data_IF_709162872497
#
_entry.id   IF_709162872497
#
_cell.length_a   1.000
_cell.length_b   1.000
_cell.length_c   1.000
_cell.angle_alpha   90.00
_cell.angle_beta   90.00
_cell.angle_gamma   90.00
#
_symmetry.space_group_name_H-M   'P 1'
#
loop_
_entity.id
_entity.type
_entity.pdbx_description
1 polymer ?
#
# COMPACT_ATOMS: atom_id res chain seq x y z
N UNK A 1 11.12 0.37 33.59
CA UNK A 1 10.89 1.85 33.24
C UNK A 1 10.03 1.65 31.63
N UNK A 2 11.06 1.33 30.84
CA UNK A 2 10.95 1.37 29.45
C UNK A 2 9.77 0.46 28.69
N UNK A 3 9.33 -0.46 29.28
CA UNK A 3 7.71 -1.39 29.39
C UNK A 3 6.61 -0.62 29.24
N UNK A 4 7.25 0.39 30.73
CA UNK A 4 5.53 0.69 31.08
C UNK A 4 5.39 2.41 30.38
N UNK A 5 6.28 2.60 29.48
CA UNK A 5 5.96 3.92 28.38
C UNK A 5 5.65 3.43 27.10
N UNK A 6 6.00 2.30 26.82
CA UNK A 6 5.48 1.52 25.73
C UNK A 6 3.90 0.69 25.79
N UNK A 7 4.05 0.37 26.61
CA UNK A 7 2.26 -0.25 27.02
C UNK A 7 1.22 0.84 27.40
N UNK A 8 1.98 1.63 28.17
CA UNK A 8 0.51 2.60 28.82
C UNK A 8 -0.28 3.17 27.78
N UNK A 9 -0.18 3.79 26.28
CA UNK A 9 -1.10 4.35 25.40
C UNK A 9 -1.43 2.76 25.32
N UNK A 10 -1.08 1.41 24.99
CA UNK A 10 -1.67 0.64 24.91
C UNK A 10 -3.00 0.21 25.36
N UNK A 11 -2.63 0.17 26.56
CA UNK A 11 -3.97 0.19 27.72
C UNK A 11 -5.10 1.26 28.10
N UNK A 12 -4.61 2.55 27.08
CA UNK A 12 -5.19 3.57 27.16
C UNK A 12 -6.37 3.29 26.24
N UNK A 13 -5.80 2.66 24.87
CA UNK A 13 -6.76 2.66 23.54
C UNK A 13 -7.56 1.45 23.82
N UNK A 14 -6.76 0.49 24.53
CA UNK A 14 -7.31 -0.56 25.00
C UNK A 14 -9.05 -0.35 25.76
N UNK A 15 -8.45 0.20 27.26
CA UNK A 15 -9.78 0.80 27.70
C UNK A 15 -10.65 1.48 27.07
N UNK A 16 -10.55 2.69 26.58
CA UNK A 16 -11.25 3.77 25.81
C UNK A 16 -12.18 2.79 24.67
N UNK A 17 -11.49 1.50 23.49
CA UNK A 17 -12.06 1.20 23.13
C UNK A 17 -13.64 0.45 23.23
N UNK A 18 -13.71 -0.05 24.74
CA UNK A 18 -15.61 -0.55 25.48
C UNK A 18 -15.85 1.30 25.82
N UNK A 19 -15.36 2.19 25.98
CA UNK A 19 -15.99 3.02 26.04
C UNK A 19 -17.08 3.75 24.99
N UNK A 20 -18.08 4.72 25.33
CA UNK A 20 -18.82 4.67 24.43
C UNK A 20 -18.34 6.24 24.45
N UNK A 21 -18.90 7.32 22.48
CA UNK A 21 -18.65 8.39 22.55
C UNK A 21 -20.02 9.33 23.00
N UNK A 22 -20.55 10.18 23.61
CA UNK A 22 -21.62 10.71 24.03
C UNK A 22 -21.22 12.22 24.19
N UNK A 23 -22.01 13.18 23.27
CA UNK A 23 -21.66 14.49 23.63
C UNK A 23 -20.60 14.88 23.21
N UNK A 24 -19.42 14.26 22.56
CA UNK A 24 -18.71 14.66 22.21
C UNK A 24 -17.03 14.17 23.76
N UNK A 25 -17.51 13.94 24.41
CA UNK A 25 -16.90 13.14 25.84
C UNK A 25 -16.85 11.38 25.71
N UNK A 26 -15.28 10.87 26.11
CA UNK A 26 -15.14 9.67 26.22
C UNK A 26 -16.12 9.61 27.24
N UNK A 27 -17.29 8.28 27.35
CA UNK A 27 -17.45 7.99 28.95
C UNK A 27 -17.18 6.34 28.94
N UNK A 28 -16.21 6.36 30.12
CA UNK A 28 -16.15 4.65 29.74
C UNK A 28 -17.00 4.19 30.29
N UNK A 29 -17.86 3.53 29.44
CA UNK A 29 -18.70 2.08 30.10
C UNK A 29 -18.29 0.72 28.93
N UNK A 30 -18.23 -0.09 30.02
CA UNK A 30 -18.00 -1.58 29.78
C UNK A 30 -18.74 -1.94 28.51
N UNK A 31 -18.72 -1.65 27.40
CA UNK A 31 -19.81 -2.05 26.16
C UNK A 31 -19.15 -2.45 25.06
N UNK A 32 -19.77 -3.69 24.51
CA UNK A 32 -19.29 -4.56 23.30
C UNK A 32 -20.16 -3.92 21.83
N UNK A 33 -20.86 -2.72 21.78
CA UNK A 33 -21.62 -2.22 20.95
C UNK A 33 -20.94 -1.23 19.98
N UNK A 34 -19.46 -0.89 20.31
CA UNK A 34 -18.67 0.07 19.33
C UNK A 34 -18.22 -1.25 18.30
N UNK A 35 -17.72 -2.77 18.83
CA UNK A 35 -17.37 -3.78 17.66
C UNK A 35 -18.39 -4.07 17.44
N UNK A 36 -20.00 -3.95 17.98
CA UNK A 36 -21.03 -4.35 16.88
C UNK A 36 -21.53 -3.75 15.64
N UNK A 37 -20.96 -2.58 16.39
CA UNK A 37 -21.43 -1.17 14.95
C UNK A 37 -20.57 -1.13 14.07
N UNK A 38 -19.26 -1.27 14.15
CA UNK A 38 -17.76 -1.79 13.28
C UNK A 38 -18.26 -2.65 12.08
N UNK A 39 -18.44 -3.99 12.82
CA UNK A 39 -18.98 -4.87 12.11
C UNK A 39 -20.33 -5.03 11.34
N UNK A 40 -21.38 -4.56 12.02
CA UNK A 40 -22.37 -3.81 11.40
C UNK A 40 -22.29 -2.80 9.82
N UNK A 41 -21.64 -2.39 10.00
CA UNK A 41 -21.16 -1.03 9.33
C UNK A 41 -21.13 -1.66 8.25
N UNK A 42 -21.63 -1.56 6.80
CA UNK A 42 -21.44 -1.52 5.23
C UNK A 42 -19.99 -1.08 4.82
N UNK A 43 -20.00 0.22 5.49
CA UNK A 43 -18.67 1.03 5.00
C UNK A 43 -17.64 0.44 5.18
N UNK A 44 -17.37 0.13 6.86
CA UNK A 44 -16.07 -0.66 7.68
C UNK A 44 -16.03 -2.20 6.77
N UNK A 45 -16.91 -2.91 6.35
CA UNK A 45 -16.58 -4.07 6.06
C UNK A 45 -16.21 -4.19 4.57
N UNK A 46 -17.00 -3.14 3.84
CA UNK A 46 -16.32 -2.67 2.72
C UNK A 46 -14.79 -2.60 2.02
N UNK A 47 -14.08 -1.59 3.24
CA UNK A 47 -12.99 -1.13 3.22
C UNK A 47 -11.93 -2.17 3.61
N UNK A 48 -12.25 -2.92 4.81
CA UNK A 48 -11.75 -4.18 5.28
C UNK A 48 -11.33 -5.02 3.85
N UNK A 49 -12.51 -5.30 3.12
CA UNK A 49 -12.82 -6.47 1.77
C UNK A 49 -11.45 -5.66 0.81
N UNK A 50 -11.94 -4.79 0.74
CA UNK A 50 -10.79 -3.81 -0.72
C UNK A 50 -9.76 -3.70 -0.07
N UNK A 51 -8.96 -3.64 1.16
CA UNK A 51 -7.70 -3.70 1.21
C UNK A 51 -7.08 -4.90 2.04
N UNK A 52 -8.10 -6.10 1.90
CA UNK A 52 -7.52 -7.36 1.67
C UNK A 52 -7.07 -7.87 0.57
N UNK A 53 -7.91 -7.34 -0.71
CA UNK A 53 -7.95 -7.63 -1.65
C UNK A 53 -6.71 -7.23 -2.62
N UNK A 54 -6.46 -5.40 -2.23
CA UNK A 54 -5.28 -5.14 -2.59
C UNK A 54 -4.29 -5.77 -1.99
N UNK A 55 -3.85 -5.80 -0.93
CA UNK A 55 -3.16 -6.51 0.42
C UNK A 55 -2.84 -7.42 -0.52
N UNK A 56 -3.45 -8.88 -0.75
CA UNK A 56 -3.22 -9.89 -1.09
C UNK A 56 -2.39 -9.85 -2.40
N UNK A 57 -3.14 -9.26 -3.76
CA UNK A 57 -3.12 -8.68 -4.83
C UNK A 57 -1.17 -8.63 -5.16
N UNK A 58 -0.80 -7.14 -4.18
CA UNK A 58 -0.15 -6.76 -4.26
C UNK A 58 1.09 -7.50 -4.05
N UNK A 59 0.66 -8.38 -2.90
CA UNK A 59 1.63 -9.72 -1.81
C UNK A 59 1.65 -10.52 -3.39
N UNK A 60 1.13 -11.06 -3.95
CA UNK A 60 1.04 -12.39 -5.05
C UNK A 60 2.11 -11.49 -6.32
N UNK A 61 1.76 -10.18 -6.69
CA UNK A 61 2.52 -9.55 -8.03
C UNK A 61 3.76 -9.11 -7.35
N UNK A 62 4.15 -8.81 -6.04
CA UNK A 62 5.73 -8.82 -5.83
C UNK A 62 6.28 -10.14 -5.65
N UNK A 63 5.80 -11.29 -5.10
CA UNK A 63 6.34 -12.35 -5.45
C UNK A 63 6.73 -13.03 -6.64
N UNK A 64 5.50 -12.86 -7.37
CA UNK A 64 5.85 -13.43 -9.50
C UNK A 64 6.34 -12.66 -10.12
N UNK A 65 6.60 -11.76 -9.36
CA UNK A 65 7.86 -10.23 -10.50
C UNK A 65 9.46 -10.59 -9.80
N UNK A 66 9.29 -10.46 -8.11
CA UNK A 66 10.21 -10.73 -7.45
C UNK A 66 11.15 -11.91 -7.44
N UNK A 67 10.66 -12.92 -7.76
CA UNK A 67 11.13 -14.06 -8.16
C UNK A 67 12.19 -14.64 -9.34
N UNK A 68 11.13 -13.71 -10.78
CA UNK A 68 12.47 -13.88 -12.03
C UNK A 68 13.11 -12.58 -11.99
N UNK A 69 12.66 -11.83 -11.11
CA UNK A 69 13.92 -10.50 -10.79
C UNK A 69 15.16 -11.25 -9.74
N UNK A 70 15.28 -11.78 -9.26
CA UNK A 70 16.26 -12.26 -8.52
C UNK A 70 16.95 -13.37 -9.17
N UNK A 71 16.11 -14.08 -9.77
CA UNK A 71 16.66 -14.89 -10.77
C UNK A 71 17.96 -14.60 -11.36
N UNK A 72 17.03 -13.38 -12.32
CA UNK A 72 18.43 -12.72 -13.09
C UNK A 72 19.13 -12.37 -12.29
N UNK A 73 19.17 -11.75 -11.36
CA UNK A 73 20.23 -11.48 -10.57
C UNK A 73 21.32 -12.27 -10.73
N UNK A 74 20.88 -13.20 -10.58
CA UNK A 74 21.69 -14.39 -10.18
C UNK A 74 22.52 -14.90 -11.33
N UNK A 75 22.35 -14.59 -12.51
CA UNK A 75 22.57 -15.50 -13.49
C UNK A 75 23.36 -13.99 -14.33
N UNK A 76 23.07 -12.94 -14.20
CA UNK A 76 23.60 -11.91 -14.68
C UNK A 76 25.03 -11.28 -14.03
N UNK A 77 26.26 -11.11 -14.75
CA UNK A 77 27.36 -10.55 -14.44
C UNK A 77 27.58 -9.15 -13.96
N UNK A 78 28.51 -9.28 -12.87
CA UNK A 78 28.76 -8.49 -11.93
C UNK A 78 28.43 -6.70 -11.97
N UNK A 79 28.45 -6.65 -13.59
CA UNK A 79 28.17 -4.79 -13.60
C UNK A 79 26.76 -5.31 -13.77
N UNK A 80 26.08 -5.94 -14.51
CA UNK A 80 24.47 -6.25 -14.63
C UNK A 80 23.66 -5.94 -13.34
N UNK A 81 24.29 -7.17 -12.82
CA UNK A 81 23.65 -7.50 -11.37
C UNK A 81 23.44 -6.17 -10.53
N UNK A 82 24.74 -5.25 -10.64
CA UNK A 82 24.76 -4.23 -9.59
C UNK A 82 24.07 -2.95 -10.31
N UNK A 83 23.89 -2.87 -11.71
CA UNK A 83 22.41 -1.90 -11.84
C UNK A 83 21.32 -2.35 -11.69
N UNK A 84 20.81 -3.74 -11.64
CA UNK A 84 19.64 -3.96 -11.46
C UNK A 84 19.32 -3.77 -9.73
N UNK A 85 20.39 -4.17 -8.90
CA UNK A 85 20.25 -3.84 -7.64
C UNK A 85 19.86 -2.46 -6.94
N UNK A 86 20.84 -1.31 -8.09
CA UNK A 86 20.82 -0.11 -7.67
C UNK A 86 19.39 0.14 -8.22
N UNK A 87 19.05 -0.58 -9.77
CA UNK A 87 17.62 0.45 -9.78
C UNK A 87 16.34 0.04 -9.16
N UNK A 88 16.83 -1.17 -8.35
CA UNK A 88 15.18 -1.29 -6.92
C UNK A 88 15.31 -0.65 -5.89
N UNK A 89 16.85 -0.11 -5.57
CA UNK A 89 17.09 0.66 -4.02
C UNK A 89 16.90 1.88 -4.64
N UNK A 90 16.50 2.37 -5.90
CA UNK A 90 16.30 3.84 -6.27
C UNK A 90 14.75 4.21 -5.60
N UNK A 91 13.79 3.77 -6.30
CA UNK A 91 12.69 3.49 -5.12
C UNK A 91 12.59 3.46 -3.89
N UNK A 92 13.47 2.87 -3.11
CA UNK A 92 13.47 2.83 -1.32
C UNK A 92 13.73 4.01 -0.74
N UNK A 93 14.70 4.93 -2.22
CA UNK A 93 15.36 6.10 -1.41
C UNK A 93 14.36 7.52 -1.35
N UNK A 94 13.22 7.20 -2.48
CA UNK A 94 11.93 8.47 -2.46
C UNK A 94 11.05 8.47 -1.00
N UNK A 95 10.57 9.37 -0.62
CA UNK A 95 9.73 9.50 0.16
C UNK A 95 8.08 8.51 -0.23
N UNK A 96 8.25 8.36 0.46
CA UNK A 96 6.65 7.57 0.39
C UNK A 96 5.22 8.42 0.06
N UNK A 97 5.56 9.76 0.13
CA UNK A 97 4.49 10.48 -0.09
C UNK A 97 4.75 10.86 -1.83
N UNK A 98 5.70 10.98 -2.03
CA UNK A 98 6.43 11.20 -3.46
C UNK A 98 6.03 10.54 -4.23
N UNK A 99 6.04 9.57 -4.14
CA UNK A 99 5.61 7.98 -4.85
C UNK A 99 4.33 8.21 -4.97
N UNK A 100 3.53 8.48 -3.83
CA UNK A 100 2.24 8.78 -4.11
C UNK A 100 1.45 9.34 -4.95
N UNK A 101 2.29 10.88 -5.01
CA UNK A 101 2.16 11.96 -5.67
C UNK A 101 2.48 12.07 -7.26
N UNK A 102 3.49 11.48 -7.54
CA UNK A 102 4.46 10.85 -8.63
C UNK A 102 3.22 9.60 -9.60
N UNK A 103 2.72 8.15 -8.40
CA UNK A 103 1.94 7.64 -9.37
C UNK A 103 0.90 7.99 -9.42
N UNK A 104 0.01 9.35 -8.80
CA UNK A 104 -1.42 9.75 -9.04
C UNK A 104 -1.30 11.01 -10.25
N UNK A 105 -0.10 11.64 -10.30
CA UNK A 105 0.40 12.63 -11.33
C UNK A 105 0.26 11.93 -12.50
N UNK A 106 1.01 10.79 -12.34
CA UNK A 106 1.18 9.81 -13.81
C UNK A 106 -0.08 8.78 -14.45
N UNK A 107 -0.94 8.59 -13.47
CA UNK A 107 -2.28 7.92 -13.62
C UNK A 107 -3.51 9.58 -13.64
N UNK A 108 -3.08 10.51 -13.54
CA UNK A 108 -3.96 11.76 -13.62
C UNK A 108 -4.75 11.20 -14.85
N UNK A 109 -5.93 12.02 -14.76
CA UNK A 109 -7.14 12.52 -16.14
C UNK A 109 -6.03 13.54 -17.54
N UNK A 110 -5.05 13.97 -16.91
CA UNK A 110 -4.08 14.67 -18.08
C UNK A 110 -2.91 14.31 -17.69
N UNK A 111 -2.75 13.00 -17.45
CA UNK A 111 -1.55 11.71 -16.94
C UNK A 111 -0.89 11.90 -18.19
N UNK A 112 0.36 11.57 -17.88
CA UNK A 112 1.80 10.82 -19.35
C UNK A 112 1.19 9.94 -19.71
N UNK A 113 0.62 8.68 -18.92
CA UNK A 113 -0.07 7.29 -19.23
C UNK A 113 -1.22 7.36 -20.22
N UNK A 114 -2.42 8.55 -19.92
CA UNK A 114 -3.67 8.98 -20.46
C UNK A 114 -3.56 9.56 -21.90
N UNK A 115 -2.46 10.25 -21.75
CA UNK A 115 -1.82 11.45 -22.76
C UNK A 115 -1.44 10.40 -23.44
N UNK A 116 -0.24 9.35 -23.51
CA UNK A 116 0.06 8.21 -24.82
C UNK A 116 -1.32 7.45 -25.10
N UNK A 117 -2.01 6.79 -23.98
CA UNK A 117 -3.31 6.00 -24.66
C UNK A 117 -4.37 6.56 -25.52
N UNK A 118 -4.42 8.07 -25.60
CA UNK A 118 -4.84 8.81 -26.33
C UNK A 118 -4.31 9.24 -27.51
N UNK A 119 -2.85 9.38 -27.55
CA UNK A 119 -2.06 9.33 -28.87
C UNK A 119 -1.98 8.60 -30.08
N UNK A 120 -1.94 6.69 -29.09
CA UNK A 120 -1.95 5.15 -29.67
C UNK A 120 -2.96 5.24 -30.42
N UNK A 121 -4.27 6.03 -30.09
CA UNK A 121 -5.66 5.78 -30.38
C UNK A 121 -6.33 4.74 -29.95
N UNK A 122 -6.00 3.82 -28.84
CA UNK A 122 -6.27 2.89 -28.13
C UNK A 122 -7.37 3.03 -27.36
N UNK A 123 -7.84 4.47 -26.94
CA UNK A 123 -8.64 4.99 -25.94
C UNK A 123 -9.44 6.32 -26.93
N UNK A 124 -10.46 6.08 -26.74
CA UNK A 124 -11.28 7.60 -27.01
C UNK A 124 -11.52 9.15 -26.00
N UNK A 125 -11.68 8.80 -24.58
CA UNK A 125 -11.82 9.28 -23.13
C UNK A 125 -10.75 8.58 -22.60
N UNK A 126 -9.99 10.16 -21.69
CA UNK A 126 -9.35 10.08 -21.17
C UNK A 126 -9.95 9.03 -19.86
N UNK A 127 -9.11 7.81 -19.10
CA UNK A 127 -9.70 6.77 -18.18
C UNK A 127 -9.71 7.48 -16.83
N UNK A 128 -10.54 7.88 -16.30
CA UNK A 128 -11.12 8.49 -14.54
C UNK A 128 -10.36 7.16 -13.73
N UNK A 129 -10.64 6.00 -14.44
CA UNK A 129 -10.28 5.33 -13.50
C UNK A 129 -8.75 4.98 -12.54
N UNK A 130 -8.31 5.78 -13.07
CA UNK A 130 -6.69 6.05 -12.34
C UNK A 130 -6.23 7.12 -11.15
N UNK A 131 -7.64 7.92 -11.65
CA UNK A 131 -7.08 9.58 -10.69
C UNK A 131 -6.84 9.11 -9.03
N UNK A 132 -8.21 8.25 -8.60
CA UNK A 132 -8.16 8.28 -7.13
C UNK A 132 -8.32 6.49 -6.99
N UNK A 133 -8.54 5.81 -7.88
CA UNK A 133 -8.81 4.67 -7.24
C UNK A 133 -7.98 3.44 -7.18
N UNK A 134 -8.64 2.34 -7.01
CA UNK A 134 -7.64 1.11 -5.93
C UNK A 134 -6.69 0.72 -6.89
N UNK A 135 -6.51 1.24 -7.91
CA UNK A 135 -5.26 0.71 -9.42
C UNK A 135 -4.15 1.37 -8.69
N UNK A 136 -4.31 2.77 -8.68
CA UNK A 136 -3.10 3.41 -8.36
C UNK A 136 -2.74 3.26 -6.66
N UNK A 137 -3.30 2.63 -5.94
CA UNK A 137 -2.74 2.69 -4.33
C UNK A 137 -2.05 1.10 -4.39
N UNK A 138 -2.84 0.16 -5.63
CA UNK A 138 -1.93 -0.64 -5.98
C UNK A 138 -0.50 -0.78 -6.15
N UNK A 139 -0.75 -0.37 -8.07
CA UNK A 139 1.12 0.48 -8.45
C UNK A 139 1.66 0.99 -7.33
N UNK A 140 1.37 2.04 -6.26
CA UNK A 140 1.89 2.66 -5.53
C UNK A 140 2.85 1.73 -4.76
N UNK A 141 1.57 0.80 -4.04
CA UNK A 141 2.11 -0.06 -3.24
C UNK A 141 3.02 -1.55 -3.82
N UNK A 142 2.81 -1.95 -4.84
CA UNK A 142 3.91 -2.41 -5.67
C UNK A 142 5.05 -2.16 -5.58
N UNK A 143 5.15 -1.17 -6.36
CA UNK A 143 6.61 -0.38 -6.74
C UNK A 143 6.97 -0.14 -5.30
N UNK A 144 6.15 0.42 -4.19
CA UNK A 144 7.12 0.32 -2.94
C UNK A 144 7.62 -0.77 -1.79
N UNK A 145 6.58 -1.86 -2.50
CA UNK A 145 6.80 -3.05 -1.49
C UNK A 145 7.77 -4.38 -2.36
N UNK A 146 7.60 -3.99 -3.41
CA UNK A 146 8.76 -5.31 -4.66
C UNK A 146 9.92 -4.84 -4.15
N UNK A 147 10.57 -3.91 -4.03
CA UNK A 147 12.13 -4.06 -3.69
C UNK A 147 12.32 -4.80 -2.70
N UNK A 148 11.42 -4.75 -1.45
CA UNK A 148 11.33 -5.61 -0.13
C UNK A 148 11.39 -7.49 -0.30
N UNK A 149 10.50 -7.43 -1.63
CA UNK A 149 10.73 -8.41 -1.69
C UNK A 149 11.58 -9.00 -2.31
N UNK A 150 12.12 -8.65 -3.42
CA UNK A 150 13.60 -9.27 -4.35
C UNK A 150 14.70 -9.29 -3.28
N UNK A 151 14.82 -8.42 -2.71
CA UNK A 151 16.30 -8.30 -1.69
C UNK A 151 16.27 -9.25 -0.60
N UNK A 152 15.43 -10.20 0.34
CA UNK A 152 15.21 -11.33 0.63
C UNK A 152 15.53 -12.90 -0.64
N UNK A 153 14.85 -12.45 -1.41
CA UNK A 153 14.59 -13.95 -2.25
C UNK A 153 15.83 -14.19 -2.73
N UNK A 154 16.81 -12.82 -3.42
CA UNK A 154 18.21 -12.68 -3.65
C UNK A 154 19.02 -13.02 -2.98
N UNK A 155 18.81 -13.40 -1.37
CA UNK A 155 19.61 -13.50 -0.37
C UNK A 155 19.43 -14.91 0.12
N UNK A 156 18.46 -15.82 -0.48
CA UNK A 156 18.35 -17.01 -0.01
C UNK A 156 18.61 -17.99 -0.80
#
# INVERSE_FOLDING_TARGET
MPIALILGPFCIFFVVSFGRVEASAVVIDFNLSNYVRILADSTVRMVIGRTLVIGIATALVCTLVGFPAAYLMKILGPTRRSLLMVAFAVPLLMSYVIKIYTVRNLLGTNGVINHFLMASGLVSQPLEFFTLSYYGVFLTLTSVLLPFAVFPIFLS
#
